data_IF_226600524887
#
_entry.id   IF_226600524887
#
_cell.length_a   1.000
_cell.length_b   1.000
_cell.length_c   1.000
_cell.angle_alpha   90.00
_cell.angle_beta   90.00
_cell.angle_gamma   90.00
#
_symmetry.space_group_name_H-M   'P 1'
#
loop_
_entity.id
_entity.type
_entity.pdbx_description
1 polymer ?
#
# COMPACT_ATOMS: atom_id res chain seq x y z
N UNK A 1 13.62 39.11 7.93
CA UNK A 1 12.63 38.86 6.66
C UNK A 1 12.99 37.73 5.45
N UNK A 2 13.15 36.18 6.33
CA UNK A 2 13.31 35.48 5.22
C UNK A 2 12.08 34.14 5.58
N UNK A 3 11.72 33.84 6.91
CA UNK A 3 11.13 33.08 7.52
C UNK A 3 9.47 33.10 7.54
N UNK A 4 9.17 34.06 7.16
CA UNK A 4 7.57 34.66 7.12
C UNK A 4 7.05 34.25 5.08
N UNK A 5 8.29 34.76 4.50
CA UNK A 5 8.26 33.83 2.92
C UNK A 5 7.95 32.68 2.69
N UNK A 6 9.08 32.28 3.81
CA UNK A 6 8.81 30.54 3.20
C UNK A 6 7.75 29.57 4.37
N UNK A 7 7.40 30.45 5.37
CA UNK A 7 6.11 29.57 6.01
C UNK A 7 4.85 30.03 4.63
N UNK A 8 4.85 31.02 4.17
CA UNK A 8 3.98 31.15 3.39
C UNK A 8 3.50 30.38 1.95
N UNK A 9 5.02 29.99 1.51
CA UNK A 9 5.34 28.64 0.23
C UNK A 9 4.62 27.42 0.63
N UNK A 10 4.76 27.20 1.94
CA UNK A 10 4.63 25.63 2.82
C UNK A 10 3.18 25.81 2.84
N UNK A 11 2.70 26.90 3.35
CA UNK A 11 1.19 26.70 3.91
C UNK A 11 0.66 26.72 2.37
N UNK A 12 0.77 27.84 1.20
CA UNK A 12 0.26 27.24 -0.16
C UNK A 12 0.31 26.19 -0.43
N UNK A 13 1.35 25.50 -0.71
CA UNK A 13 1.69 24.04 -1.24
C UNK A 13 0.71 22.90 -0.58
N UNK A 14 0.61 22.92 0.83
CA UNK A 14 -0.58 22.24 1.36
C UNK A 14 -1.77 22.37 1.43
N UNK A 15 -1.79 23.48 1.28
CA UNK A 15 -3.37 23.42 0.64
C UNK A 15 -3.52 23.91 -0.97
N UNK A 16 -2.59 23.62 -1.61
CA UNK A 16 -2.52 23.03 -2.98
C UNK A 16 -2.77 22.01 -3.37
N UNK A 17 -2.09 20.66 -2.18
CA UNK A 17 -2.29 19.41 -2.49
C UNK A 17 -3.40 18.96 -1.63
N UNK A 18 -4.42 19.59 -0.60
CA UNK A 18 -5.56 19.70 -0.38
C UNK A 18 -6.91 19.98 -1.22
N UNK A 19 -6.62 20.53 -1.89
CA UNK A 19 -7.55 20.96 -3.19
C UNK A 19 -7.56 19.63 -3.91
N UNK A 20 -6.86 19.29 -4.83
CA UNK A 20 -6.21 18.43 -5.85
C UNK A 20 -6.87 16.90 -5.32
N UNK A 21 -7.53 16.85 -4.18
CA UNK A 21 -7.74 15.53 -3.64
C UNK A 21 -8.85 15.26 -4.30
N UNK A 22 -9.26 15.02 -5.75
CA UNK A 22 -10.33 14.51 -6.77
C UNK A 22 -11.46 13.50 -5.95
N UNK A 23 -12.33 13.84 -4.97
CA UNK A 23 -13.53 13.22 -4.58
C UNK A 23 -14.08 12.14 -6.02
N UNK A 24 -14.08 11.05 -5.31
CA UNK A 24 -14.45 9.98 -6.52
C UNK A 24 -15.90 9.92 -6.09
N UNK A 25 -16.49 10.38 -7.44
CA UNK A 25 -18.16 10.57 -7.06
C UNK A 25 -18.58 9.04 -7.18
N UNK A 26 -19.76 8.75 -6.20
CA UNK A 26 -20.92 7.61 -6.30
C UNK A 26 -21.92 7.37 -7.24
N UNK A 27 -22.13 6.66 -7.99
CA UNK A 27 -23.51 6.40 -8.79
C UNK A 27 -24.24 5.53 -7.54
N UNK A 28 -25.92 7.18 -7.95
CA UNK A 28 -26.67 7.05 -6.87
C UNK A 28 -27.15 5.54 -6.33
N UNK A 29 -26.64 4.02 -6.73
CA UNK A 29 -27.50 2.70 -6.92
C UNK A 29 -26.12 1.62 -5.99
N UNK A 30 -25.19 2.68 -5.28
CA UNK A 30 -23.95 1.90 -4.83
C UNK A 30 -24.39 0.74 -4.06
N UNK A 31 -24.89 -0.10 -3.41
CA UNK A 31 -24.74 -0.99 -1.98
C UNK A 31 -23.38 -1.09 -1.97
N UNK A 32 -22.82 -1.67 -0.29
CA UNK A 32 -22.10 -1.65 0.38
C UNK A 32 -21.32 -3.42 -0.54
N UNK A 33 -20.39 -3.24 -1.15
CA UNK A 33 -19.68 -4.27 -1.95
C UNK A 33 -18.71 -4.78 -0.71
N UNK A 34 -19.11 -6.31 -0.61
CA UNK A 34 -18.38 -6.65 0.48
C UNK A 34 -17.73 -8.70 0.29
N UNK A 35 -16.56 -8.93 -0.94
CA UNK A 35 -16.19 -9.58 -0.90
C UNK A 35 -15.55 -10.57 -0.37
N UNK A 36 -15.19 -11.76 -0.26
CA UNK A 36 -14.46 -12.80 0.42
C UNK A 36 -13.38 -12.98 0.03
N UNK A 37 -12.28 -12.65 1.12
CA UNK A 37 -10.66 -12.55 0.18
C UNK A 37 -10.67 -13.96 0.05
N UNK A 38 -9.45 -14.56 -1.26
CA UNK A 38 -9.18 -15.89 -1.63
C UNK A 38 -7.86 -16.03 -1.23
N UNK A 39 -7.82 -17.52 -0.25
CA UNK A 39 -6.85 -17.98 0.04
C UNK A 39 -5.17 -17.87 -0.86
N UNK A 40 -4.58 -17.30 -0.54
CA UNK A 40 -3.58 -17.30 -1.24
C UNK A 40 -2.31 -18.94 0.10
N UNK A 41 -1.82 -19.77 -1.27
CA UNK A 41 -0.72 -20.95 -0.31
C UNK A 41 0.39 -20.35 0.83
N UNK A 42 0.64 -20.95 1.30
CA UNK A 42 1.64 -20.85 3.15
C UNK A 42 2.80 -19.83 2.55
N UNK A 43 3.15 -20.27 1.53
CA UNK A 43 4.54 -20.18 1.34
C UNK A 43 4.62 -18.78 0.78
N UNK A 44 3.10 -18.14 0.22
CA UNK A 44 3.60 -16.80 0.12
C UNK A 44 3.58 -15.76 1.16
N UNK A 45 2.99 -16.19 2.67
CA UNK A 45 2.24 -15.67 3.78
C UNK A 45 3.44 -14.63 4.08
N UNK A 46 5.00 -15.34 4.17
CA UNK A 46 5.99 -14.49 4.98
C UNK A 46 6.20 -13.43 4.16
N UNK A 47 6.18 -13.18 2.39
CA UNK A 47 6.37 -12.73 1.62
C UNK A 47 5.22 -10.96 1.44
N UNK A 48 4.12 -11.81 1.74
CA UNK A 48 2.61 -11.02 1.68
C UNK A 48 2.86 -9.74 3.05
N UNK A 49 2.98 -10.70 4.30
CA UNK A 49 3.27 -10.45 5.58
C UNK A 49 4.46 -8.86 5.56
N UNK A 50 5.79 -9.57 4.84
CA UNK A 50 6.60 -8.40 4.83
C UNK A 50 6.14 -7.12 3.96
N UNK A 51 6.14 -6.98 2.70
CA UNK A 51 5.31 -6.14 1.97
C UNK A 51 3.91 -5.50 2.58
N UNK A 52 3.20 -5.99 3.22
CA UNK A 52 2.37 -5.00 4.01
C UNK A 52 2.81 -4.51 5.09
N UNK A 53 3.98 -4.59 5.73
CA UNK A 53 4.89 -4.28 7.22
C UNK A 53 5.31 -2.84 6.53
N UNK A 54 6.45 -3.01 5.32
CA UNK A 54 6.77 -2.16 4.70
C UNK A 54 5.94 -1.12 4.07
N UNK A 55 5.08 -1.69 3.58
CA UNK A 55 4.06 -0.68 3.20
C UNK A 55 2.88 0.15 4.31
N UNK A 56 2.60 0.05 5.05
CA UNK A 56 2.26 0.49 6.41
C UNK A 56 3.25 1.61 7.47
N UNK A 57 4.72 0.86 7.22
CA UNK A 57 5.71 2.08 7.51
C UNK A 57 6.21 3.02 6.49
N UNK A 58 5.66 2.84 5.57
CA UNK A 58 6.44 3.70 4.38
C UNK A 58 4.88 4.94 4.53
N UNK A 59 3.52 4.82 5.00
CA UNK A 59 2.29 5.07 5.24
C UNK A 59 1.61 5.27 3.19
N UNK A 60 2.03 3.94 2.60
CA UNK A 60 1.64 4.11 1.59
C UNK A 60 -0.21 3.45 1.81
N UNK A 61 -0.34 2.44 2.75
CA UNK A 61 -1.42 1.77 3.11
C UNK A 61 -2.07 2.26 5.17
N UNK A 62 -3.09 1.66 5.40
CA UNK A 62 -3.32 2.34 6.91
C UNK A 62 -4.69 1.34 6.91
N UNK A 63 -4.61 0.54 8.46
CA UNK A 63 -6.00 -0.33 8.70
C UNK A 63 -7.25 0.84 8.91
N UNK A 64 -7.90 -0.17 8.21
CA UNK A 64 -9.32 0.87 7.73
C UNK A 64 -10.32 -0.24 8.18
N UNK A 65 -11.93 0.17 8.65
CA UNK A 65 -13.13 -0.48 9.10
C UNK A 65 -14.12 0.12 7.56
N UNK A 66 -13.73 -0.69 6.84
CA UNK A 66 -14.44 0.23 5.64
C UNK A 66 -16.02 -1.34 4.79
N UNK A 67 -16.60 -0.97 4.74
CA UNK A 67 -17.69 -1.73 4.04
C UNK A 67 -17.76 -2.02 2.52
N UNK A 68 -16.56 -1.62 2.13
CA UNK A 68 -16.15 -2.12 0.76
C UNK A 68 -14.75 -2.80 0.74
N UNK A 69 -14.74 -4.17 -0.07
CA UNK A 69 -13.06 -4.62 0.05
C UNK A 69 -12.92 -5.22 -0.99
N UNK A 70 -11.69 -5.56 -1.69
CA UNK A 70 -11.22 -6.12 -2.85
C UNK A 70 -10.17 -7.00 -2.34
N UNK A 71 -10.72 -8.23 -3.15
CA UNK A 71 -9.81 -9.29 -2.73
C UNK A 71 -8.23 -9.38 -2.92
N UNK A 72 -7.31 -10.05 -2.38
CA UNK A 72 -5.79 -9.55 -2.51
C UNK A 72 -5.39 -11.39 -3.88
N UNK A 73 -4.76 -10.59 -5.08
CA UNK A 73 -4.40 -11.18 -5.76
C UNK A 73 -2.85 -11.23 -5.81
N UNK A 74 -1.83 -12.94 -5.57
CA UNK A 74 -1.00 -13.02 -5.01
C UNK A 74 -0.59 -14.07 -6.13
N UNK A 75 0.90 -13.43 -7.12
CA UNK A 75 1.33 -13.84 -8.91
C UNK A 75 3.04 -13.88 -7.83
N UNK A 76 3.43 -14.95 -8.57
CA UNK A 76 4.74 -15.01 -8.39
C UNK A 76 5.75 -14.10 -9.31
N UNK A 77 6.96 -13.56 -8.84
CA UNK A 77 7.33 -12.76 -9.45
C UNK A 77 8.43 -13.82 -10.25
N UNK A 78 8.55 -13.01 -11.92
CA UNK A 78 9.77 -14.60 -12.36
C UNK A 78 10.89 -13.84 -11.73
N UNK A 79 12.03 -14.64 -12.33
CA UNK A 79 13.53 -14.51 -11.82
C UNK A 79 13.83 -13.49 -12.55
N UNK A 80 14.28 -12.08 -11.84
CA UNK A 80 15.75 -11.71 -12.79
C UNK A 80 16.50 -12.25 -13.22
N UNK A 81 17.37 -11.46 -14.20
CA UNK A 81 17.89 -11.77 -15.33
C UNK A 81 19.50 -12.76 -14.33
N UNK A 82 19.38 -12.31 -12.93
CA UNK A 82 20.13 -12.76 -12.15
C UNK A 82 19.90 -13.83 -11.52
N UNK A 83 18.83 -14.76 -12.10
CA UNK A 83 18.50 -16.01 -11.10
C UNK A 83 17.42 -15.96 -9.68
N UNK A 84 17.54 -14.89 -9.47
CA UNK A 84 17.05 -14.49 -7.69
C UNK A 84 15.95 -13.98 -8.25
N UNK A 85 15.44 -14.20 -7.17
CA UNK A 85 13.97 -13.87 -6.82
C UNK A 85 14.29 -13.30 -5.71
N UNK A 86 13.40 -11.97 -6.02
CA UNK A 86 13.03 -10.36 -4.69
C UNK A 86 12.73 -11.25 -3.75
N UNK A 87 13.06 -11.70 -3.07
CA UNK A 87 12.62 -12.59 -1.37
C UNK A 87 13.00 -13.45 -0.97
N UNK A 88 13.98 -13.83 -1.36
CA UNK A 88 14.28 -15.33 -0.63
C UNK A 88 15.75 -14.66 0.44
N UNK A 89 14.76 -14.50 2.01
CA UNK A 89 15.90 -14.58 2.71
C UNK A 89 16.61 -16.22 3.23
N UNK A 90 17.91 -16.44 2.88
CA UNK A 90 18.54 -17.54 3.41
C UNK A 90 18.19 -17.56 4.52
N UNK A 91 17.76 -18.34 5.39
CA UNK A 91 17.54 -18.93 6.04
C UNK A 91 18.55 -19.57 6.78
N UNK A 92 19.93 -19.04 6.95
CA UNK A 92 21.72 -19.64 7.35
C UNK A 92 21.48 -20.46 8.73
N UNK A 93 21.32 -21.95 8.19
CA UNK A 93 21.21 -22.48 9.76
C UNK A 93 22.89 -22.28 10.03
N UNK A 94 22.97 -21.83 11.42
CA UNK A 94 24.01 -22.05 12.06
C UNK A 94 24.19 -22.21 13.67
N UNK A 95 24.48 -23.39 13.95
CA UNK A 95 24.70 -23.82 15.34
C UNK A 95 23.86 -24.75 16.26
#
# INVERSE_FOLDING_TARGET
>A
MHTVRTIRRVTEALNLIRRTTRGLERTKATTDIRVRTYRYPQVHRDEVNRQIREMLDQNIICHSQSPYNAPIWVVPKKLDSTGKQNGASLSTTGS
#
